data_IF_443904653500
#
_entry.id   IF_443904653500
#
_cell.length_a   1.000
_cell.length_b   1.000
_cell.length_c   1.000
_cell.angle_alpha   90.00
_cell.angle_beta   90.00
_cell.angle_gamma   90.00
#
_symmetry.space_group_name_H-M   'P 1'
#
loop_
_entity.id
_entity.type
_entity.pdbx_description
1 polymer ?
#
# COMPACT_ATOMS: atom_id res chain seq x y z
N UNK A 1 25.98 0.54 0.17
CA UNK A 1 24.64 0.15 -0.04
C UNK A 1 24.77 -0.29 -1.60
N UNK A 2 25.35 -1.77 -2.12
CA UNK A 2 24.83 -1.93 -3.51
C UNK A 2 23.28 -1.76 -3.99
N UNK A 3 23.83 -1.07 -5.07
CA UNK A 3 22.69 -0.52 -6.00
C UNK A 3 22.93 -1.30 -7.07
N UNK A 4 21.85 -2.26 -7.51
CA UNK A 4 22.36 -3.14 -8.48
C UNK A 4 21.31 -2.66 -9.63
N UNK A 5 22.04 -2.36 -10.57
CA UNK A 5 21.14 -1.74 -11.83
C UNK A 5 20.22 -3.05 -12.44
N UNK A 6 18.92 -3.26 -12.48
CA UNK A 6 17.95 -4.68 -13.27
C UNK A 6 19.20 -4.45 -14.84
N UNK A 7 19.37 -6.00 -14.65
CA UNK A 7 19.85 -6.28 -16.57
C UNK A 7 18.20 -6.85 -16.87
N UNK A 8 18.82 -7.35 -18.27
CA UNK A 8 17.88 -8.27 -18.96
C UNK A 8 17.48 -9.97 -18.04
N UNK A 9 18.50 -9.83 -17.76
CA UNK A 9 18.75 -11.31 -16.98
C UNK A 9 18.35 -11.80 -15.39
N UNK A 10 18.04 -10.28 -14.81
CA UNK A 10 17.32 -10.08 -13.67
C UNK A 10 16.26 -10.56 -13.73
N UNK A 11 15.61 -11.21 -12.18
CA UNK A 11 14.07 -11.56 -12.36
C UNK A 11 13.51 -10.38 -11.93
N UNK A 12 12.01 -10.74 -12.48
CA UNK A 12 11.36 -9.31 -12.01
C UNK A 12 11.29 -9.86 -10.51
N UNK A 13 11.44 -8.32 -9.55
CA UNK A 13 11.09 -8.03 -8.31
C UNK A 13 9.82 -7.47 -8.29
N UNK A 14 9.54 -8.29 -6.75
CA UNK A 14 8.04 -7.86 -5.96
C UNK A 14 8.92 -6.39 -5.57
N UNK A 15 8.04 -5.33 -5.88
CA UNK A 15 8.40 -3.82 -5.02
C UNK A 15 7.36 -3.65 -3.76
N UNK A 16 7.18 -2.99 -2.61
CA UNK A 16 5.88 -2.83 -1.88
C UNK A 16 6.05 -1.40 -2.12
N UNK A 17 4.42 -0.88 -2.33
CA UNK A 17 4.53 1.16 -2.38
C UNK A 17 3.74 1.17 -0.85
N UNK A 18 3.73 2.31 -0.08
CA UNK A 18 2.93 2.60 1.10
C UNK A 18 2.90 4.16 0.83
N UNK A 19 1.30 3.78 0.64
CA UNK A 19 0.75 5.59 0.56
C UNK A 19 0.71 5.56 1.72
N UNK A 20 1.75 7.00 2.60
CA UNK A 20 2.11 7.18 3.13
C UNK A 20 1.75 8.30 4.22
N UNK A 21 0.27 8.46 3.99
CA UNK A 21 -1.01 9.64 4.69
C UNK A 21 -1.25 8.50 5.76
N UNK A 22 -0.98 9.22 6.94
CA UNK A 22 -1.83 8.02 8.14
C UNK A 22 -1.60 6.13 7.86
N UNK A 23 -0.31 5.83 7.39
CA UNK A 23 -0.22 4.59 7.60
C UNK A 23 0.33 4.39 9.22
N UNK A 24 -0.65 3.39 9.79
CA UNK A 24 0.54 3.16 11.29
C UNK A 24 0.98 2.25 10.90
N UNK A 25 1.58 1.49 9.81
CA UNK A 25 2.24 -0.05 10.15
C UNK A 25 3.39 -0.26 8.70
N UNK A 26 4.04 1.27 8.86
CA UNK A 26 5.41 1.33 8.50
C UNK A 26 6.37 0.37 8.84
N UNK A 27 6.93 0.30 9.83
CA UNK A 27 7.68 -0.23 10.56
C UNK A 27 7.26 -1.91 10.30
N UNK A 28 6.54 -2.50 10.32
CA UNK A 28 5.63 -3.80 9.86
C UNK A 28 5.86 -3.83 8.25
N UNK A 29 5.82 -2.88 7.61
CA UNK A 29 5.81 -3.29 6.29
C UNK A 29 7.89 -2.92 6.58
N UNK A 30 8.55 -2.03 6.31
CA UNK A 30 10.02 -2.16 6.91
C UNK A 30 10.39 -3.89 7.38
N UNK A 31 10.04 -4.31 8.02
CA UNK A 31 10.10 -5.39 8.79
C UNK A 31 10.63 -6.48 7.71
N UNK A 32 8.68 -6.81 7.02
CA UNK A 32 8.93 -7.90 6.19
C UNK A 32 9.68 -7.68 4.74
N UNK A 33 9.66 -6.51 4.39
CA UNK A 33 10.43 -6.05 3.47
C UNK A 33 11.89 -6.23 3.57
N UNK A 34 12.78 -5.95 4.55
CA UNK A 34 13.80 -6.95 5.00
C UNK A 34 14.09 -8.11 5.00
N UNK A 35 13.30 -9.18 5.51
CA UNK A 35 13.47 -10.60 6.04
C UNK A 35 13.39 -10.95 3.99
N UNK A 36 12.52 -10.70 3.39
CA UNK A 36 12.84 -10.80 1.91
C UNK A 36 13.59 -9.89 1.11
N UNK A 37 14.19 -9.23 1.56
CA UNK A 37 15.20 -8.34 0.34
C UNK A 37 14.51 -7.54 -0.34
N UNK A 38 13.31 -7.04 -0.28
CA UNK A 38 12.71 -6.43 -0.98
C UNK A 38 12.76 -4.51 -0.94
N UNK A 39 12.58 -4.12 -2.14
CA UNK A 39 12.45 -2.31 -2.64
C UNK A 39 11.15 -2.19 -1.84
N UNK A 40 11.23 -1.10 -0.60
CA UNK A 40 10.28 -0.14 -0.58
C UNK A 40 10.13 0.98 -0.63
N UNK A 41 9.08 1.91 -1.58
CA UNK A 41 8.65 3.28 -1.97
C UNK A 41 8.09 3.91 -0.59
N UNK A 42 8.33 4.49 -0.48
CA UNK A 42 7.17 5.50 1.02
C UNK A 42 7.03 6.35 0.33
N UNK A 43 5.29 6.84 -0.57
CA UNK A 43 5.40 7.52 -1.13
C UNK A 43 4.31 8.83 -0.23
N UNK A 44 4.63 10.26 -0.39
CA UNK A 44 3.91 10.87 0.91
C UNK A 44 3.56 12.60 0.22
N UNK A 45 3.15 13.47 0.09
CA UNK A 45 2.82 14.57 -0.47
C UNK A 45 3.90 15.77 0.32
N UNK A 46 4.58 15.30 1.29
CA UNK A 46 5.16 16.01 2.31
C UNK A 46 6.39 15.27 2.78
N UNK A 47 7.92 15.96 3.59
CA UNK A 47 8.80 14.98 3.80
C UNK A 47 8.44 14.12 4.97
N UNK A 48 8.66 12.60 5.10
CA UNK A 48 8.87 11.74 5.99
C UNK A 48 9.70 11.36 5.93
N UNK A 49 10.47 11.21 7.44
CA UNK A 49 11.31 10.08 8.27
C UNK A 49 11.46 8.78 7.63
N UNK A 50 12.07 8.18 6.99
CA UNK A 50 12.42 7.10 6.65
C UNK A 50 13.44 6.57 7.10
N UNK A 51 13.45 5.24 7.18
CA UNK A 51 15.16 4.58 7.96
C UNK A 51 16.05 4.31 6.93
N UNK A 52 17.39 4.70 7.40
CA UNK A 52 18.37 4.57 6.66
C UNK A 52 18.55 2.88 6.24
N UNK A 53 17.80 2.23 6.19
CA UNK A 53 18.09 1.14 5.55
C UNK A 53 18.17 1.12 4.41
N UNK A 54 18.81 0.35 3.52
CA UNK A 54 18.72 -0.44 2.21
C UNK A 54 17.79 -0.23 1.49
N UNK A 55 17.30 -0.27 0.28
CA UNK A 55 15.85 -0.26 -0.10
C UNK A 55 14.60 0.34 0.33
N UNK A 56 14.90 1.31 0.89
CA UNK A 56 13.83 2.06 1.44
C UNK A 56 14.05 3.30 0.93
N UNK A 57 12.97 3.59 0.29
CA UNK A 57 13.01 4.82 -0.60
C UNK A 57 12.09 6.21 -0.39
N UNK A 58 12.57 7.13 0.82
CA UNK A 58 11.11 8.42 0.40
C UNK A 58 11.28 8.65 -1.09
N UNK A 59 9.16 9.14 -1.27
CA UNK A 59 9.31 9.56 -2.40
C UNK A 59 8.70 11.05 -2.16
N UNK A 60 8.97 11.99 -2.17
CA UNK A 60 8.52 12.92 -2.21
C UNK A 60 7.56 13.89 -3.36
N UNK A 61 6.09 13.67 -3.14
CA UNK A 61 5.34 14.32 -4.69
C UNK A 61 4.79 15.28 -4.02
N UNK A 62 4.68 16.19 -5.35
CA UNK A 62 3.37 17.32 -5.30
C UNK A 62 2.30 17.67 -4.67
N UNK A 63 2.04 18.58 -3.58
CA UNK A 63 0.93 18.86 -2.96
C UNK A 63 -0.44 18.62 -3.81
N UNK A 64 -1.49 18.24 -3.83
CA UNK A 64 -2.97 18.02 -4.71
C UNK A 64 -3.35 16.97 -4.21
N UNK A 65 -4.63 16.66 -4.68
CA UNK A 65 -5.31 15.47 -4.29
C UNK A 65 -4.81 14.40 -5.23
N UNK A 66 -4.64 13.35 -5.44
CA UNK A 66 -4.33 12.33 -6.22
C UNK A 66 -2.71 12.13 -6.72
N UNK A 67 -1.59 13.17 -6.14
CA UNK A 67 -0.70 13.43 -6.77
C UNK A 67 0.25 11.67 -6.51
N UNK A 68 0.00 11.37 -4.71
CA UNK A 68 0.38 10.47 -4.51
C UNK A 68 0.06 9.19 -4.57
N UNK A 69 -1.46 8.97 -4.71
CA UNK A 69 -1.92 7.85 -6.09
C UNK A 69 -1.75 8.07 -7.20
N UNK A 70 -1.43 8.93 -8.15
CA UNK A 70 -1.03 8.61 -9.45
C UNK A 70 -0.21 7.76 -9.58
N UNK A 71 1.19 8.03 -8.47
CA UNK A 71 2.61 7.67 -8.69
C UNK A 71 2.69 6.52 -8.49
N UNK A 72 1.84 6.03 -7.52
CA UNK A 72 1.84 4.30 -7.43
C UNK A 72 0.56 4.11 -8.18
N UNK A 73 0.08 3.95 -8.56
CA UNK A 73 -1.04 3.56 -9.83
C UNK A 73 -0.39 3.06 -11.41
N UNK A 74 0.89 4.26 -11.36
CA UNK A 74 1.70 4.03 -12.71
C UNK A 74 2.77 2.80 -12.56
N UNK A 75 3.06 2.43 -11.52
CA UNK A 75 3.77 1.91 -11.23
C UNK A 75 3.42 0.55 -10.74
N UNK A 76 2.85 0.13 -9.79
CA UNK A 76 2.33 -0.81 -8.87
C UNK A 76 1.90 -1.62 -10.18
N UNK A 77 2.57 -2.97 -10.11
CA UNK A 77 2.29 -4.17 -11.57
C UNK A 77 1.54 -5.61 -10.56
N UNK A 78 1.63 -6.20 -11.24
CA UNK A 78 0.93 -8.05 -10.44
C UNK A 78 2.14 -8.66 -9.54
N UNK A 79 3.31 -8.46 -10.28
CA UNK A 79 4.32 -8.52 -8.77
C UNK A 79 4.58 -7.90 -7.64
N UNK A 80 3.90 -6.89 -7.42
CA UNK A 80 3.89 -5.61 -6.57
C UNK A 80 2.50 -5.59 -5.35
N UNK A 81 3.09 -5.06 -3.79
CA UNK A 81 2.03 -4.68 -3.29
C UNK A 81 1.64 -3.61 -2.54
N UNK A 82 0.64 -2.72 -2.45
CA UNK A 82 0.50 -1.56 -2.28
C UNK A 82 -0.44 -1.71 -0.51
N UNK A 83 0.03 -0.81 0.32
CA UNK A 83 -0.21 -0.75 1.38
C UNK A 83 -1.17 1.13 1.60
N UNK A 84 -2.49 0.58 1.65
CA UNK A 84 -3.63 2.29 1.63
C UNK A 84 -4.88 1.78 1.98
N UNK A 85 -5.01 3.01 2.72
CA UNK A 85 -6.35 2.82 3.16
C UNK A 85 -7.44 3.69 2.01
N UNK A 86 -6.98 4.17 0.82
CA UNK A 86 -7.54 4.86 -0.32
C UNK A 86 -8.28 4.10 -1.09
N UNK A 87 -9.16 3.79 -1.20
CA UNK A 87 -10.06 2.44 -1.45
C UNK A 87 -9.66 2.73 -3.46
N UNK A 88 -10.00 3.73 -4.00
CA UNK A 88 -9.94 4.47 -5.37
C UNK A 88 -8.56 3.87 -5.62
N UNK A 89 -7.52 4.07 -5.00
CA UNK A 89 -6.33 3.69 -5.49
C UNK A 89 -6.00 2.36 -5.15
N UNK A 90 -6.78 1.01 -4.13
CA UNK A 90 -6.78 0.15 -4.18
C UNK A 90 -7.41 -0.19 -5.78
N UNK A 91 -8.62 0.10 -5.96
CA UNK A 91 -8.80 -0.22 -7.05
C UNK A 91 -8.32 -0.02 -8.47
N UNK A 92 -7.90 0.80 -8.38
CA UNK A 92 -6.44 1.29 -9.41
C UNK A 92 -5.36 -0.03 -9.52
N UNK A 93 -5.21 -0.62 -8.41
CA UNK A 93 -3.99 -1.58 -7.91
C UNK A 93 -4.43 -2.67 -8.90
N UNK A 94 -5.65 -3.09 -8.25
CA UNK A 94 -6.41 -4.63 -8.93
C UNK A 94 -6.64 -4.17 -9.92
N UNK A 95 -7.10 -3.15 -11.07
CA UNK A 95 -6.84 -2.79 -12.15
C UNK A 95 -5.75 -3.76 -12.83
N UNK A 96 -4.44 -2.97 -12.25
CA UNK A 96 -3.32 -3.48 -13.03
C UNK A 96 -2.83 -4.63 -12.71
N UNK A 97 -3.70 -5.92 -11.85
CA UNK A 97 -3.05 -7.30 -11.46
C UNK A 97 -2.38 -6.84 -10.40
N UNK A 98 -2.13 -5.61 -9.86
CA UNK A 98 -1.52 -5.92 -8.17
C UNK A 98 -2.37 -6.05 -6.99
N UNK A 99 -2.01 -5.85 -6.12
CA UNK A 99 -2.12 -6.76 -4.98
C UNK A 99 -2.45 -4.98 -3.74
N UNK A 100 -3.34 -5.29 -3.13
CA UNK A 100 -3.28 -3.85 -1.97
C UNK A 100 -4.19 -4.47 -0.57
N UNK A 101 -3.44 -3.81 0.16
CA UNK A 101 -3.62 -4.12 1.10
C UNK A 101 -4.45 -2.66 2.35
N UNK A 102 -4.95 -2.69 2.96
CA UNK A 102 -5.64 -1.83 3.90
C UNK A 102 -4.40 -1.85 5.21
N UNK A 103 -3.75 -0.81 6.03
CA UNK A 103 -3.00 -1.01 7.15
C UNK A 103 -3.51 -2.31 8.31
N UNK A 104 -5.32 -2.45 8.59
CA UNK A 104 -5.59 -3.36 9.12
C UNK A 104 -5.55 -5.19 8.75
N UNK A 105 -5.48 -4.68 7.54
CA UNK A 105 -4.81 -5.90 7.11
C UNK A 105 -5.97 -6.55 6.67
N UNK A 106 -6.66 -6.16 6.26
CA UNK A 106 -8.10 -6.10 5.05
C UNK A 106 -7.34 -6.36 3.67
N UNK A 107 -7.74 -7.37 3.12
CA UNK A 107 -7.06 -7.49 1.84
C UNK A 107 -8.23 -7.01 0.70
N UNK A 108 -7.53 -6.13 -0.14
CA UNK A 108 -8.50 -5.72 -1.01
C UNK A 108 -8.95 -6.62 -2.34
N UNK A 109 -10.29 -6.69 -2.68
CA UNK A 109 -10.46 -7.93 -3.52
C UNK A 109 -11.72 -7.11 -4.55
N UNK A 110 -11.27 -7.97 -5.86
CA UNK A 110 -12.89 -7.35 -6.93
C UNK A 110 -14.10 -7.19 -6.41
N UNK A 111 -14.50 -8.69 -5.35
CA UNK A 111 -15.39 -8.38 -4.55
C UNK A 111 -15.74 -7.74 -3.61
N UNK A 112 -15.07 -7.27 -2.55
CA UNK A 112 -15.21 -6.46 -1.68
C UNK A 112 -14.83 -5.26 -1.76
N UNK A 113 -14.40 -4.39 -3.20
CA UNK A 113 -14.12 -3.24 -3.70
C UNK A 113 -15.18 -2.52 -4.16
N UNK A 114 -16.14 -3.02 -4.12
CA UNK A 114 -17.36 -2.18 -4.90
C UNK A 114 -18.32 -1.93 -3.79
N UNK A 115 -18.32 -2.94 -2.72
CA UNK A 115 -18.68 -2.26 -1.33
C UNK A 115 -18.37 -1.68 -0.70
N UNK A 116 -16.53 -1.40 -0.49
CA UNK A 116 -16.12 -0.48 0.00
C UNK A 116 -16.38 1.15 -0.57
N UNK A 117 -16.36 1.17 -2.29
CA UNK A 117 -16.80 2.08 -2.24
C UNK A 117 -17.99 2.72 -2.19
N UNK A 118 -18.61 1.68 -2.12
CA UNK A 118 -20.29 2.08 -1.52
C UNK A 118 -20.68 2.90 -0.65
N UNK A 119 -20.09 2.22 0.41
CA UNK A 119 -20.26 2.26 1.69
C UNK A 119 -19.39 3.91 1.66
N UNK A 120 -17.90 4.34 1.28
CA UNK A 120 -17.83 5.32 1.54
C UNK A 120 -18.55 6.60 0.79
N UNK A 121 -18.97 6.22 -0.29
CA UNK A 121 -20.08 6.81 -1.30
C UNK A 121 -20.85 7.26 -0.09
N UNK A 122 -21.72 6.33 0.35
CA UNK A 122 -22.82 6.79 1.54
C UNK A 122 -22.27 7.41 2.53
N UNK A 123 -21.07 7.08 3.46
CA UNK A 123 -20.64 7.92 4.45
C UNK A 123 -20.43 9.51 4.25
N UNK A 124 -20.09 9.50 3.08
CA UNK A 124 -19.35 11.35 2.69
C UNK A 124 -20.87 11.74 2.72
N UNK A 125 -21.86 11.43 1.98
CA UNK A 125 -23.26 11.86 1.92
C UNK A 125 -23.92 12.06 3.02
N UNK A 126 -23.74 11.12 4.09
CA UNK A 126 -24.47 11.36 5.26
C UNK A 126 -23.73 12.30 6.17
N UNK A 127 -22.18 12.24 6.05
CA UNK A 127 -21.29 13.24 6.91
C UNK A 127 -21.80 14.81 5.84
N UNK A 128 -22.09 14.95 4.99
CA UNK A 128 -22.42 16.23 4.63
C UNK A 128 -23.62 16.82 4.77
N UNK A 129 -24.74 15.57 5.35
CA UNK A 129 -26.00 16.19 6.10
C UNK A 129 -25.84 16.32 7.79
N UNK A 130 -24.35 15.99 8.24
CA UNK A 130 -24.59 15.86 9.42
C UNK A 130 -25.04 14.81 10.45
N UNK A 131 -25.16 14.03 9.78
CA UNK A 131 -25.95 12.38 10.64
C UNK A 131 -24.76 11.92 10.69
N UNK A 132 -23.58 11.72 10.54
CA UNK A 132 -22.77 11.03 10.75
C UNK A 132 -21.70 11.89 12.24
N UNK A 133 -21.45 11.70 13.05
CA UNK A 133 -20.47 12.45 13.64
C UNK A 133 -19.10 11.43 14.23
N UNK A 134 -19.09 10.19 14.28
CA UNK A 134 -17.81 9.42 14.45
C UNK A 134 -16.93 9.28 13.13
N UNK A 135 -15.47 9.57 13.76
CA UNK A 135 -14.76 9.22 12.63
C UNK A 135 -14.73 7.59 12.32
N UNK A 136 -13.53 7.33 11.80
CA UNK A 136 -12.91 6.02 11.38
C UNK A 136 -12.42 5.16 12.80
N UNK A 137 -12.57 4.04 13.42
CA UNK A 137 -12.59 3.29 14.15
C UNK A 137 -11.10 3.31 14.40
N UNK A 138 -10.89 3.48 15.60
CA UNK A 138 -9.36 3.65 15.90
C UNK A 138 -9.07 2.10 15.54
N UNK A 139 -7.43 2.67 15.10
CA UNK A 139 -6.33 1.15 14.69
C UNK A 139 -6.43 0.85 16.10
N UNK A 140 -6.34 -0.43 16.39
CA UNK A 140 -6.17 -1.68 17.50
C UNK A 140 -4.49 -2.18 17.45
N UNK A 141 -3.77 -2.64 18.50
CA UNK A 141 -2.93 -3.59 18.24
C UNK A 141 -3.40 -5.10 17.35
N UNK A 142 -4.13 -5.63 17.87
CA UNK A 142 -4.84 -7.07 16.63
C UNK A 142 -4.88 -6.24 15.27
N UNK A 143 -4.73 -5.45 14.89
CA UNK A 143 -5.04 -4.77 13.53
C UNK A 143 -3.18 -4.85 13.09
N UNK A 144 -2.53 -4.78 13.81
CA UNK A 144 -1.26 -4.47 13.41
C UNK A 144 -1.12 -6.05 13.27
N UNK A 145 -1.07 -6.93 14.25
CA UNK A 145 -0.86 -8.70 13.77
C UNK A 145 -1.69 -9.36 12.97
N UNK A 146 -2.99 -8.80 12.41
CA UNK A 146 -3.22 -9.11 11.06
C UNK A 146 -2.81 -8.58 9.70
N UNK A 147 -2.23 -7.27 10.28
CA UNK A 147 -1.59 -6.96 8.76
C UNK A 147 -0.17 -7.56 8.19
N UNK A 148 0.46 -8.05 9.61
CA UNK A 148 2.00 -8.72 9.89
C UNK A 148 1.85 -9.66 8.74
N UNK A 149 0.63 -10.60 9.43
CA UNK A 149 0.04 -11.88 8.46
C UNK A 149 -0.51 -11.43 7.35
N UNK A 150 -1.27 -10.78 6.93
CA UNK A 150 -1.82 -10.43 5.19
C UNK A 150 -0.69 -9.67 4.45
N UNK A 151 0.25 -9.31 4.88
CA UNK A 151 1.75 -8.84 4.30
C UNK A 151 2.30 -9.66 3.68
N UNK A 152 2.76 -10.63 4.89
CA UNK A 152 3.52 -11.62 4.77
C UNK A 152 2.63 -12.52 3.68
N UNK A 153 1.66 -13.40 3.16
CA UNK A 153 0.68 -13.67 2.64
C UNK A 153 0.84 -13.02 1.13
N UNK A 154 0.65 -11.98 1.09
CA UNK A 154 0.84 -10.98 0.16
C UNK A 154 1.65 -11.11 -0.94
N UNK A 155 3.11 -10.69 -0.01
CA UNK A 155 4.64 -10.55 -0.61
C UNK A 155 5.27 -12.39 -0.91
N UNK A 156 4.45 -13.12 -0.55
CA UNK A 156 4.62 -14.49 -0.73
C UNK A 156 4.21 -14.99 -2.40
N UNK A 157 2.98 -14.38 -2.72
CA UNK A 157 2.30 -14.44 -3.73
C UNK A 157 2.67 -13.91 -4.40
N UNK A 158 2.88 -12.44 -4.45
CA UNK A 158 3.96 -12.03 -4.98
C UNK A 158 5.18 -11.80 -6.11
N UNK A 159 5.69 -12.42 -5.04
CA UNK A 159 7.35 -13.09 -5.38
C UNK A 159 6.82 -14.21 -6.06
N UNK A 160 5.96 -15.48 -6.21
CA UNK A 160 5.85 -16.42 -6.88
C UNK A 160 5.07 -15.51 -8.42
N UNK A 161 4.77 -14.95 -8.80
CA UNK A 161 4.36 -13.47 -9.78
C UNK A 161 5.17 -13.42 -10.17
N UNK A 162 6.63 -12.90 -9.42
CA UNK A 162 7.69 -12.20 -9.70
C UNK A 162 8.34 -13.21 -10.38
N UNK A 163 8.23 -14.55 -10.16
CA UNK A 163 9.19 -15.61 -10.69
C UNK A 163 8.98 -16.39 -11.61
N UNK A 164 7.71 -16.04 -12.30
CA UNK A 164 7.42 -16.88 -13.46
C UNK A 164 6.04 -17.18 -13.30
#
# INVERSE_FOLDING_TARGET
MNLRLATPYDPPMTTLYIDADACPVKDEVYRVAARYGLAVFVVANSWIRTPATPGVTPVVVDEGPDVADDWIAERAGPADVVITADTPLAQRVLANGGQALHPTGRVFTADNIGSALASRAIGEHLRSFGEITGGPKPFVPADRSRFLQALDTAVVKARRRAAG
#
